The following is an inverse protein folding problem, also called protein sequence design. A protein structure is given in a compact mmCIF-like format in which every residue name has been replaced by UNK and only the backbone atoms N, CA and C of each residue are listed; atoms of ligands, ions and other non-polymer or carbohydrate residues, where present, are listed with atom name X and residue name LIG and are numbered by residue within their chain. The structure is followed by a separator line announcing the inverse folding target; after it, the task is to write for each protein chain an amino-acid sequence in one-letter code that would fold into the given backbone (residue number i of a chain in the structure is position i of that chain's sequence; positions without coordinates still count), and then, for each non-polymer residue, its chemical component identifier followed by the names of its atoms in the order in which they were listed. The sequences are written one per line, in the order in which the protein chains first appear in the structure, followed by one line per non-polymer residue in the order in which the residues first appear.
data_IF_906210526425
#
_entry.id   IF_906210526425
#
_cell.length_a   1.000
_cell.length_b   1.000
_cell.length_c   1.000
_cell.angle_alpha   90.00
_cell.angle_beta   90.00
_cell.angle_gamma   90.00
#
_symmetry.space_group_name_H-M   'P 1'
#
loop_
_entity.id
_entity.type
_entity.pdbx_description
1 polymer ?
#
# COMPACT_ATOMS: atom_id res chain seq x y z
N UNK A 1 46.91 -9.22 46.36
CA UNK A 1 46.53 -7.96 46.03
C UNK A 1 45.26 -7.84 45.10
N UNK A 2 44.05 -7.39 46.00
CA UNK A 2 42.47 -8.17 45.71
C UNK A 2 42.28 -7.03 44.92
N UNK A 3 41.30 -7.20 43.97
CA UNK A 3 40.55 -6.08 42.96
C UNK A 3 39.26 -5.16 43.74
N UNK A 4 39.07 -4.70 43.83
CA UNK A 4 37.64 -4.00 44.49
C UNK A 4 36.13 -4.10 43.78
N UNK A 5 35.60 -4.51 44.17
CA UNK A 5 34.18 -4.79 43.50
C UNK A 5 33.41 -3.71 43.67
N UNK A 6 33.62 -3.09 42.13
CA UNK A 6 32.97 -1.74 42.15
C UNK A 6 32.02 -1.60 40.68
N UNK A 7 31.93 -2.72 39.96
CA UNK A 7 31.89 -1.89 38.13
C UNK A 7 30.35 -2.89 37.82
N UNK A 8 29.45 -3.31 38.38
CA UNK A 8 28.28 -4.01 37.81
C UNK A 8 26.84 -2.98 38.42
N UNK A 9 26.88 -2.11 37.18
CA UNK A 9 25.59 -1.46 37.18
C UNK A 9 26.13 -0.81 35.64
N UNK A 10 26.28 -1.68 34.51
CA UNK A 10 26.18 -0.95 33.24
C UNK A 10 24.08 -0.67 32.87
N UNK A 11 23.80 0.36 33.30
CA UNK A 11 22.84 1.33 33.47
C UNK A 11 22.51 1.12 31.80
N UNK A 12 21.08 -0.68 31.65
CA UNK A 12 20.60 -0.40 30.38
C UNK A 12 20.54 0.83 29.91
N UNK A 13 20.57 0.80 28.44
CA UNK A 13 19.81 2.28 27.86
C UNK A 13 18.65 1.98 27.26
N UNK A 14 17.85 2.87 28.38
CA UNK A 14 16.17 2.70 27.62
C UNK A 14 16.29 3.09 26.46
N UNK A 15 16.44 1.58 25.54
CA UNK A 15 15.62 2.21 24.32
C UNK A 15 14.45 2.98 24.55
N UNK A 16 14.30 3.80 23.29
CA UNK A 16 13.04 4.50 23.77
C UNK A 16 11.87 3.72 23.56
N UNK A 17 11.26 3.91 24.35
CA UNK A 17 9.67 3.59 24.41
C UNK A 17 9.10 3.71 22.95
N UNK A 18 9.34 2.79 22.42
CA UNK A 18 8.77 2.99 21.00
C UNK A 18 7.06 2.71 21.22
N UNK A 19 6.44 3.31 21.14
CA UNK A 19 5.05 3.70 21.34
C UNK A 19 4.27 1.88 20.32
N UNK A 20 3.68 1.40 21.09
CA UNK A 20 3.67 -0.39 20.19
C UNK A 20 2.27 0.43 19.43
N UNK A 21 2.62 1.11 18.19
CA UNK A 21 1.75 0.99 16.91
C UNK A 21 1.03 -0.37 17.28
N UNK A 22 -0.50 -0.09 17.75
CA UNK A 22 -1.68 -1.29 18.11
C UNK A 22 -1.89 -2.02 16.60
N UNK A 23 -1.35 -0.57 15.68
CA UNK A 23 -2.44 -0.93 13.68
C UNK A 23 -1.90 -2.62 13.69
N UNK A 24 -2.70 -3.07 12.55
CA UNK A 24 -2.00 -4.32 12.04
C UNK A 24 -1.51 -3.91 10.79
N UNK A 25 -0.22 -4.88 10.51
CA UNK A 25 1.14 -5.21 10.11
C UNK A 25 0.66 -6.13 8.23
N UNK A 26 1.94 -5.89 7.54
CA UNK A 26 1.82 -6.69 6.63
C UNK A 26 1.87 -7.92 6.50
N UNK A 27 2.52 -8.29 7.97
CA UNK A 27 2.32 -9.76 8.20
C UNK A 27 1.32 -10.14 8.71
N UNK A 28 0.65 -9.41 9.41
CA UNK A 28 -0.72 -9.96 10.04
C UNK A 28 -1.23 -9.97 8.81
N UNK A 29 -1.79 -9.22 7.63
CA UNK A 29 -2.44 -9.24 6.37
C UNK A 29 -2.06 -10.76 6.14
N UNK A 30 -0.48 -11.12 5.63
CA UNK A 30 -0.35 -12.31 4.88
C UNK A 30 -0.52 -13.78 5.41
N UNK A 31 -0.34 -13.29 7.16
CA UNK A 31 -0.88 -14.28 7.82
C UNK A 31 -2.08 -15.51 7.98
N UNK A 32 -3.38 -14.11 7.08
CA UNK A 32 -4.73 -14.53 7.09
C UNK A 32 -4.97 -15.38 5.72
N UNK A 33 -4.18 -15.94 4.78
CA UNK A 33 -4.47 -16.08 4.02
C UNK A 33 -4.62 -17.79 4.03
N UNK A 34 -5.84 -18.06 3.52
CA UNK A 34 -6.49 -19.55 4.21
C UNK A 34 -7.30 -19.37 4.99
N UNK A 35 -7.81 -18.10 5.88
CA UNK A 35 -8.03 -18.12 7.09
C UNK A 35 -9.66 -17.31 7.09
N UNK A 36 -10.20 -16.43 7.83
CA UNK A 36 -11.23 -15.98 7.69
C UNK A 36 -10.56 -14.57 6.81
N UNK A 37 -12.10 -14.07 5.72
CA UNK A 37 -12.00 -13.15 5.21
C UNK A 37 -11.62 -11.67 5.96
N UNK A 38 -10.60 -10.72 5.10
CA UNK A 38 -9.95 -9.94 6.04
C UNK A 38 -11.18 -8.56 5.30
N UNK A 39 -11.38 -7.51 5.96
CA UNK A 39 -12.58 -6.64 5.76
C UNK A 39 -11.40 -5.20 5.17
N UNK A 40 -11.59 -5.24 3.82
CA UNK A 40 -10.67 -3.76 3.24
C UNK A 40 -11.82 -3.12 2.71
N UNK A 41 -11.47 -1.88 3.49
CA UNK A 41 -12.47 -0.48 3.22
C UNK A 41 -11.66 0.68 2.48
N UNK A 42 -12.05 1.21 2.04
CA UNK A 42 -11.50 3.07 0.99
C UNK A 42 -12.24 4.00 2.26
N UNK A 43 -11.09 5.18 2.54
CA UNK A 43 -11.21 5.91 2.73
C UNK A 43 -10.32 7.09 2.21
N UNK A 44 -11.12 8.50 2.36
CA UNK A 44 -10.64 9.31 2.10
C UNK A 44 -10.10 10.61 2.90
N UNK A 45 -10.44 11.04 3.90
CA UNK A 45 -10.73 12.04 4.75
C UNK A 45 -10.68 10.97 6.86
N UNK A 46 -10.52 11.98 7.69
CA UNK A 46 -10.01 11.39 9.10
C UNK A 46 -11.72 11.20 9.72
N UNK A 47 -12.62 11.73 9.37
CA UNK A 47 -14.10 11.17 9.83
C UNK A 47 -14.49 10.07 9.39
N UNK A 48 -14.50 9.68 8.24
CA UNK A 48 -14.57 8.44 7.38
C UNK A 48 -13.31 7.22 7.67
N UNK A 49 -12.17 7.58 7.94
CA UNK A 49 -11.29 6.61 8.21
C UNK A 49 -11.60 6.04 9.77
N UNK A 50 -11.91 6.90 10.96
CA UNK A 50 -12.18 6.99 12.23
C UNK A 50 -13.61 6.23 12.09
N UNK A 51 -14.44 6.11 11.39
CA UNK A 51 -15.89 5.46 11.71
C UNK A 51 -15.42 4.06 10.87
N UNK A 52 -14.49 4.32 10.00
CA UNK A 52 -14.28 2.31 9.56
C UNK A 52 -13.50 1.93 9.94
N UNK A 53 -12.30 2.41 10.82
CA UNK A 53 -11.17 1.80 11.57
C UNK A 53 -11.63 0.50 12.54
N UNK A 54 -12.90 0.35 13.28
CA UNK A 54 -13.19 -0.28 13.95
C UNK A 54 -13.05 -1.90 13.32
N UNK A 55 -14.01 -1.31 12.23
CA UNK A 55 -14.59 -2.79 11.37
C UNK A 55 -13.49 -3.09 9.87
N UNK A 56 -12.64 -2.64 9.52
CA UNK A 56 -11.87 -2.99 8.95
C UNK A 56 -10.44 -3.32 9.12
N UNK A 57 -9.78 -4.61 8.42
CA UNK A 57 -8.42 -4.94 8.74
C UNK A 57 -7.30 -3.99 7.91
N UNK A 58 -8.10 -3.58 6.99
CA UNK A 58 -6.93 -2.61 6.01
C UNK A 58 -7.96 -1.40 5.69
N UNK A 59 -6.79 -0.18 5.36
CA UNK A 59 -8.09 0.99 5.10
C UNK A 59 -7.05 1.08 3.60
N UNK A 60 -7.85 1.73 2.73
CA UNK A 60 -6.75 1.95 1.08
C UNK A 60 -7.64 3.71 1.24
N UNK A 61 -6.49 4.18 0.65
CA UNK A 61 -6.73 5.34 -0.12
C UNK A 61 -6.00 5.39 -1.49
N UNK A 62 -7.55 4.79 -2.01
CA UNK A 62 -7.05 4.98 -3.69
C UNK A 62 -7.40 6.28 -4.25
N UNK A 63 -6.53 6.66 -5.56
CA UNK A 63 -6.53 7.48 -6.87
C UNK A 63 -7.78 7.58 -7.25
N UNK A 64 -8.97 6.48 -6.83
CA UNK A 64 -10.11 7.05 -7.38
C UNK A 64 -10.60 8.11 -6.31
N UNK A 65 -9.91 9.17 -5.49
CA UNK A 65 -10.32 10.19 -4.67
C UNK A 65 -10.35 10.90 -6.03
N UNK A 66 -9.66 10.78 -6.76
CA UNK A 66 -9.61 11.94 -8.06
C UNK A 66 -10.91 11.89 -8.41
N UNK A 67 -11.63 10.92 -8.58
CA UNK A 67 -13.15 10.84 -9.41
C UNK A 67 -14.24 11.08 -8.29
N UNK A 68 -13.94 10.24 -6.88
CA UNK A 68 -15.11 10.56 -6.15
C UNK A 68 -15.17 11.71 -5.46
N UNK A 69 -13.90 12.54 -4.75
CA UNK A 69 -14.21 13.67 -3.93
C UNK A 69 -13.68 14.85 -5.06
N UNK A 70 -13.02 14.74 -5.91
CA UNK A 70 -12.55 15.74 -6.72
C UNK A 70 -13.18 16.22 -7.86
N UNK A 71 -14.10 15.03 -8.27
CA UNK A 71 -14.94 15.18 -9.82
C UNK A 71 -14.37 15.10 -10.64
N UNK A 72 -13.15 14.46 -10.52
CA UNK A 72 -11.88 14.38 -12.04
C UNK A 72 -12.55 13.07 -12.75
N UNK A 73 -12.46 13.13 -14.19
CA UNK A 73 -12.72 12.21 -15.39
C UNK A 73 -12.18 11.13 -14.94
N UNK A 74 -11.51 10.55 -14.22
CA UNK A 74 -10.85 9.39 -14.12
C UNK A 74 -9.46 9.66 -13.52
N UNK A 75 -8.81 8.53 -12.66
CA UNK A 75 -7.73 8.49 -11.83
C UNK A 75 -6.42 8.98 -12.82
N UNK A 76 -6.26 9.07 -13.60
CA UNK A 76 -5.04 9.99 -14.25
C UNK A 76 -4.54 11.29 -14.12
N UNK A 77 -5.36 12.01 -13.96
CA UNK A 77 -5.46 13.08 -12.97
C UNK A 77 -4.67 13.19 -11.60
N UNK A 78 -4.75 12.04 -11.10
CA UNK A 78 -4.04 12.42 -9.65
C UNK A 78 -3.22 12.67 -9.59
N UNK A 79 -2.67 13.35 -8.89
CA UNK A 79 -1.12 13.95 -8.54
C UNK A 79 -0.66 13.20 -7.04
N UNK A 80 0.53 13.30 -7.20
CA UNK A 80 1.52 12.41 -5.21
C UNK A 80 0.88 13.39 -4.75
N UNK A 81 0.93 14.92 -4.73
CA UNK A 81 0.42 16.02 -3.24
C UNK A 81 -1.18 15.61 -3.22
N UNK A 82 -2.16 15.26 -3.77
CA UNK A 82 -3.38 14.85 -3.39
C UNK A 82 -3.76 13.46 -2.70
N UNK A 83 -2.41 12.36 -2.84
CA UNK A 83 -2.70 11.16 -2.47
C UNK A 83 -1.70 11.24 -1.23
N UNK A 84 -1.12 12.09 -1.09
CA UNK A 84 -0.24 12.43 0.35
C UNK A 84 -1.51 13.40 1.10
N UNK A 85 -1.83 14.13 0.95
CA UNK A 85 -2.90 15.02 1.70
C UNK A 85 -3.82 14.04 2.15
N UNK A 86 -4.38 13.44 1.32
CA UNK A 86 -5.89 12.32 1.41
C UNK A 86 -5.22 11.49 2.58
N UNK A 87 -3.88 10.85 2.56
CA UNK A 87 -3.19 9.59 3.37
C UNK A 87 -3.23 10.38 4.79
N UNK A 88 -2.50 11.42 4.49
CA UNK A 88 -2.29 11.96 6.04
C UNK A 88 -3.77 12.62 6.99
N UNK A 89 -4.88 13.14 6.53
CA UNK A 89 -5.91 12.98 6.35
C UNK A 89 -6.59 11.26 7.40
N UNK A 90 -6.47 10.59 6.40
CA UNK A 90 -6.83 8.94 6.79
C UNK A 90 -5.73 8.43 7.73
N UNK A 91 -4.82 9.24 7.62
CA UNK A 91 -4.06 8.41 8.41
C UNK A 91 -4.40 9.11 10.33
N UNK A 92 -4.78 10.23 10.51
CA UNK A 92 -5.51 10.66 11.28
C UNK A 92 -6.31 9.92 12.30
N UNK A 93 -6.87 9.36 11.51
CA UNK A 93 -8.58 8.92 11.72
C UNK A 93 -8.03 7.15 11.98
N UNK A 94 -7.22 6.73 12.18
CA UNK A 94 -6.67 4.76 12.19
C UNK A 94 -5.83 4.95 13.55
N UNK A 95 -6.55 3.68 13.96
CA UNK A 95 -5.77 3.40 15.23
C UNK A 95 -5.38 1.75 14.89
N UNK A 96 -6.12 1.11 14.40
CA UNK A 96 -5.95 -0.46 14.50
C UNK A 96 -5.87 -1.08 13.28
N UNK A 97 -6.30 0.03 12.15
CA UNK A 97 -6.54 -0.79 10.84
C UNK A 97 -5.05 -0.55 10.09
N UNK A 98 -4.65 -1.38 9.24
CA UNK A 98 -3.31 -1.10 8.10
C UNK A 98 -3.33 -0.03 7.45
N UNK A 99 -2.72 1.16 7.06
CA UNK A 99 -2.96 1.58 5.93
C UNK A 99 -1.98 1.78 4.70
N UNK A 100 -2.70 1.44 3.36
CA UNK A 100 -2.32 1.14 2.25
C UNK A 100 -2.71 2.52 1.71
N UNK A 101 -1.83 3.60 0.67
CA UNK A 101 -2.33 4.36 -0.16
C UNK A 101 -1.32 3.88 -1.58
N UNK A 102 -2.52 4.17 -2.56
CA UNK A 102 -2.22 3.84 -4.24
C UNK A 102 -1.07 5.54 -4.45
N UNK A 103 0.02 4.11 -5.26
CA UNK A 103 0.84 5.24 -6.26
C UNK A 103 0.12 5.47 -7.51
N UNK A 104 -0.01 6.92 -7.70
CA UNK A 104 -0.50 7.75 -8.53
C UNK A 104 -0.35 7.46 -9.76
N UNK A 105 -1.15 7.35 -11.26
CA UNK A 105 -0.35 7.28 -12.64
C UNK A 105 0.70 8.50 -12.98
N UNK A 106 1.35 7.89 -13.59
CA UNK A 106 3.18 8.47 -13.94
C UNK A 106 4.33 8.58 -12.63
N UNK A 107 3.26 8.12 -11.50
CA UNK A 107 4.77 8.02 -10.26
C UNK A 107 5.91 6.65 -10.08
N UNK A 108 5.45 5.59 -10.99
CA UNK A 108 6.19 4.87 -11.19
C UNK A 108 6.51 4.07 -12.36
N UNK A 109 6.14 4.42 -13.01
CA UNK A 109 6.50 3.88 -14.65
C UNK A 109 7.64 3.67 -15.27
N UNK A 110 8.25 5.29 -15.17
CA UNK A 110 8.95 5.75 -15.43
C UNK A 110 10.60 4.90 -15.61
N UNK A 111 10.34 4.46 -14.45
CA UNK A 111 11.86 3.73 -13.57
C UNK A 111 11.51 2.99 -12.42
N UNK A 112 12.48 2.12 -11.63
CA UNK A 112 12.26 1.79 -10.49
C UNK A 112 12.89 2.43 -9.22
N UNK A 113 13.77 3.61 -9.75
CA UNK A 113 14.43 4.88 -8.85
C UNK A 113 13.27 5.39 -8.40
N UNK A 114 12.12 5.92 -9.68
CA UNK A 114 11.54 6.70 -9.53
C UNK A 114 10.30 6.13 -8.68
N UNK A 115 9.90 5.34 -9.00
CA UNK A 115 9.01 4.11 -7.83
C UNK A 115 9.51 4.22 -7.16
N UNK A 116 10.78 4.17 -6.52
CA UNK A 116 11.55 3.91 -4.89
C UNK A 116 11.08 5.60 -4.06
N UNK A 117 11.51 6.22 -5.32
CA UNK A 117 11.63 7.88 -4.39
C UNK A 117 10.16 7.89 -4.22
N UNK A 118 9.36 8.05 -4.78
CA UNK A 118 7.75 8.36 -4.73
C UNK A 118 6.92 7.42 -3.69
N UNK A 119 7.21 6.02 -3.44
CA UNK A 119 6.67 5.08 -2.64
C UNK A 119 7.55 5.62 -1.47
N UNK A 120 9.10 6.01 -1.47
CA UNK A 120 9.36 6.33 0.10
C UNK A 120 8.82 7.86 0.80
N UNK A 121 8.14 8.74 -0.07
CA UNK A 121 7.93 9.83 -0.26
C UNK A 121 6.25 9.71 0.55
N UNK A 122 5.57 8.88 -0.24
CA UNK A 122 4.42 8.78 0.27
C UNK A 122 4.76 8.09 1.68
N UNK A 123 5.40 7.40 2.05
CA UNK A 123 5.03 6.78 3.59
C UNK A 123 5.97 7.29 4.34
N UNK A 124 6.93 8.20 3.90
CA UNK A 124 7.68 9.29 5.35
C UNK A 124 6.24 10.02 5.38
N UNK A 125 6.07 10.68 4.40
CA UNK A 125 4.88 12.09 4.51
C UNK A 125 3.60 11.32 5.43
N UNK A 126 2.88 10.48 4.78
CA UNK A 126 1.62 9.70 5.48
C UNK A 126 1.98 8.77 6.95
N UNK A 127 3.31 8.14 6.84
CA UNK A 127 2.85 6.99 7.77
C UNK A 127 2.15 5.81 7.26
N UNK A 128 1.60 5.62 6.28
CA UNK A 128 1.62 4.37 5.73
C UNK A 128 2.01 3.13 6.11
N UNK A 129 1.39 1.97 5.72
CA UNK A 129 2.33 1.01 6.49
C UNK A 129 2.85 -0.10 4.86
N UNK A 130 2.41 0.80 3.34
CA UNK A 130 2.76 0.20 1.96
C UNK A 130 2.32 0.67 1.51
N UNK A 131 2.35 0.84 0.29
CA UNK A 131 1.65 1.20 -1.50
C UNK A 131 1.00 0.10 -2.35
N UNK A 132 0.33 0.99 -3.49
CA UNK A 132 -0.33 -0.40 -4.24
C UNK A 132 -0.38 0.21 -5.49
N UNK A 133 -0.14 -0.36 -5.89
CA UNK A 133 0.60 -0.20 -8.12
C UNK A 133 -0.87 -1.11 -8.86
N UNK A 134 -0.68 -0.36 -9.59
CA UNK A 134 -1.19 -1.34 -10.60
C UNK A 134 -0.33 -2.31 -11.38
N UNK A 135 -0.66 -3.51 -11.21
CA UNK A 135 0.12 -4.41 -11.81
C UNK A 135 -0.01 -5.22 -13.30
N UNK A 136 0.54 -3.93 -14.49
CA UNK A 136 1.01 -4.73 -15.68
C UNK A 136 1.87 -5.92 -15.63
N UNK A 137 2.28 -6.96 -16.26
CA UNK A 137 3.24 -7.46 -16.56
C UNK A 137 4.69 -6.57 -16.41
N UNK A 138 4.81 -5.55 -16.57
CA UNK A 138 5.54 -4.38 -16.47
C UNK A 138 6.19 -3.61 -15.37
N UNK A 139 5.02 -3.91 -14.55
CA UNK A 139 5.48 -3.47 -13.18
C UNK A 139 6.09 -4.89 -12.22
N UNK A 140 6.10 -5.62 -12.49
CA UNK A 140 6.90 -6.50 -11.31
C UNK A 140 8.18 -6.42 -11.34
N UNK A 141 8.91 -5.39 -12.16
CA UNK A 141 10.59 -5.43 -11.52
C UNK A 141 10.48 -4.05 -10.62
N UNK A 142 9.25 -3.14 -10.44
CA UNK A 142 8.91 -2.13 -10.30
C UNK A 142 8.63 -2.45 -8.39
N UNK A 143 7.97 -3.73 -8.10
CA UNK A 143 7.29 -4.41 -7.10
C UNK A 143 8.91 -4.90 -6.69
N UNK A 144 9.13 -5.91 -7.48
CA UNK A 144 10.35 -6.43 -6.59
C UNK A 144 11.83 -5.35 -6.58
N UNK A 145 11.75 -4.30 -6.65
CA UNK A 145 13.08 -3.27 -6.26
C UNK A 145 12.55 -2.48 -5.01
N UNK A 146 10.79 -2.31 -5.08
CA UNK A 146 10.76 -1.96 -3.85
C UNK A 146 10.83 -2.62 -2.87
N UNK A 147 10.20 -3.91 -2.80
CA UNK A 147 10.39 -4.82 -2.03
C UNK A 147 11.63 -5.15 -1.38
N UNK A 148 12.33 -5.38 -1.89
CA UNK A 148 13.74 -5.89 -1.52
C UNK A 148 14.57 -4.01 -0.88
N UNK A 149 13.82 -3.55 -0.87
CA UNK A 149 14.55 -2.34 -0.65
C UNK A 149 13.57 -2.04 0.96
N UNK A 150 12.56 -2.77 1.44
CA UNK A 150 11.82 -3.05 2.71
C UNK A 150 10.28 -1.67 2.54
N UNK A 151 10.17 -1.89 1.37
CA UNK A 151 8.93 -0.86 0.98
C UNK A 151 7.68 -2.04 0.15
N UNK A 152 6.96 -2.33 1.76
CA UNK A 152 5.65 -3.37 1.16
C UNK A 152 5.27 -2.66 -0.09
N UNK A 153 4.69 -3.38 -1.05
CA UNK A 153 3.83 -3.71 -1.58
C UNK A 153 2.55 -4.23 -2.46
N UNK A 154 1.47 -3.91 -2.51
CA UNK A 154 -0.12 -4.28 -2.68
C UNK A 154 -0.32 -4.53 -4.40
N UNK A 155 -0.18 -5.20 -5.21
CA UNK A 155 -0.68 -5.61 -5.99
C UNK A 155 -1.84 -5.23 -6.88
N UNK A 156 -2.24 -4.76 -8.00
CA UNK A 156 -3.78 -4.31 -8.62
C UNK A 156 -3.69 -4.83 -10.22
N UNK A 157 -4.10 -6.01 -10.30
CA UNK A 157 -4.50 -6.50 -11.73
C UNK A 157 -5.81 -7.02 -12.10
N UNK A 158 -5.74 -6.77 -13.21
CA UNK A 158 -7.72 -7.25 -14.08
C UNK A 158 -7.98 -5.49 -14.57
N UNK A 159 -8.84 -5.32 -14.07
CA UNK A 159 -9.69 -3.94 -14.28
C UNK A 159 -8.65 -2.98 -13.67
N UNK A 160 -7.63 -2.38 -14.40
CA UNK A 160 -6.72 -0.98 -13.76
C UNK A 160 -7.15 0.68 -14.17
N UNK A 161 -8.12 1.18 -13.23
CA UNK A 161 -7.99 2.74 -13.48
C UNK A 161 -7.32 3.55 -14.00
N UNK A 162 -5.67 3.71 -14.18
CA UNK A 162 -4.70 4.18 -14.75
C UNK A 162 -5.20 3.97 -15.61
N UNK A 163 -5.20 2.49 -16.67
CA UNK A 163 -5.16 1.92 -18.11
C UNK A 163 -6.76 2.74 -18.72
N UNK A 164 -7.55 3.25 -17.82
CA UNK A 164 -8.79 3.76 -18.84
C UNK A 164 -8.90 4.04 -20.38
N UNK A 165 -7.64 4.86 -20.32
CA UNK A 165 -7.29 5.37 -21.81
C UNK A 165 -6.97 4.13 -23.05
N UNK A 166 -5.97 3.54 -22.45
CA UNK A 166 -5.40 1.71 -23.20
C UNK A 166 -6.79 0.90 -23.34
N UNK A 167 -7.58 0.73 -22.37
CA UNK A 167 -8.78 0.03 -22.07
C UNK A 167 -9.77 0.59 -23.16
N UNK A 168 -10.00 1.99 -23.52
CA UNK A 168 -11.16 2.83 -23.62
C UNK A 168 -12.32 2.47 -22.98
N UNK A 169 -11.93 3.02 -21.22
CA UNK A 169 -12.88 2.65 -20.19
C UNK A 169 -13.16 1.70 -19.28
N UNK A 170 -14.20 2.12 -18.47
CA UNK A 170 -14.12 0.82 -17.24
C UNK A 170 -14.89 -0.45 -17.87
N UNK A 171 -13.53 -1.45 -18.29
CA UNK A 171 -14.48 -2.85 -18.40
C UNK A 171 -13.91 -3.83 -17.50
N UNK A 172 -15.00 -5.00 -17.35
CA UNK A 172 -14.33 -6.00 -16.44
C UNK A 172 -13.46 -6.48 -17.40
N UNK A 173 -12.31 -7.39 -16.94
CA UNK A 173 -11.45 -8.17 -17.10
C UNK A 173 -11.75 -9.99 -17.34
N UNK A 174 -11.18 -10.73 -17.53
CA UNK A 174 -11.15 -12.52 -17.28
C UNK A 174 -12.20 -12.57 -17.90
N UNK A 175 -12.97 -12.35 -19.02
CA UNK A 175 -14.34 -12.98 -19.38
C UNK A 175 -14.42 -13.57 -20.47
N UNK A 176 -13.07 -13.52 -20.98
CA UNK A 176 -12.86 -14.87 -21.80
C UNK A 176 -11.64 -15.95 -21.31
N UNK A 177 -11.09 -16.86 -22.12
CA UNK A 177 -10.13 -17.86 -21.73
C UNK A 177 -8.90 -17.00 -21.58
N UNK A 178 -8.58 -15.95 -22.85
CA UNK A 178 -7.26 -15.06 -23.02
C UNK A 178 -7.20 -14.39 -21.94
N UNK A 179 -8.28 -13.51 -21.54
CA UNK A 179 -8.27 -12.33 -20.42
C UNK A 179 -7.87 -13.20 -19.73
N UNK A 180 -8.64 -13.98 -19.03
CA UNK A 180 -8.59 -14.68 -17.72
C UNK A 180 -7.27 -15.17 -17.55
N UNK A 181 -5.97 -16.07 -18.54
CA UNK A 181 -5.03 -16.33 -18.93
C UNK A 181 -3.98 -15.19 -18.18
N UNK A 182 -4.23 -13.66 -19.06
CA UNK A 182 -4.13 -12.08 -18.74
C UNK A 182 -3.48 -12.13 -17.22
N UNK A 183 -4.65 -12.09 -16.69
CA UNK A 183 -5.17 -11.61 -15.25
C UNK A 183 -4.19 -12.39 -14.00
N UNK A 184 -4.25 -13.93 -14.41
CA UNK A 184 -3.35 -14.72 -13.98
C UNK A 184 -2.15 -14.54 -13.85
N UNK A 185 -1.79 -14.56 -15.17
CA UNK A 185 -0.34 -14.27 -15.31
C UNK A 185 0.50 -12.85 -14.96
N UNK A 186 -0.52 -11.81 -14.85
CA UNK A 186 -0.10 -10.68 -13.70
C UNK A 186 0.36 -10.81 -12.90
N UNK A 187 -1.07 -11.36 -11.82
CA UNK A 187 -1.27 -12.02 -10.45
C UNK A 187 0.13 -12.65 -9.95
N UNK A 188 0.64 -13.82 -11.20
CA UNK A 188 2.03 -14.54 -10.28
C UNK A 188 3.46 -13.87 -10.26
N UNK A 189 2.98 -12.86 -11.76
CA UNK A 189 4.13 -11.85 -11.73
C UNK A 189 4.13 -10.91 -10.72
N UNK A 190 3.35 -10.48 -9.71
CA UNK A 190 3.40 -9.64 -8.95
C UNK A 190 3.36 -10.34 -7.53
N UNK A 191 2.94 -11.35 -7.58
CA UNK A 191 3.16 -12.44 -6.14
C UNK A 191 4.89 -13.05 -6.11
N UNK A 192 5.25 -13.42 -7.36
CA UNK A 192 7.14 -13.39 -7.51
C UNK A 192 7.69 -12.54 -7.09
N UNK A 193 7.06 -11.31 -7.71
CA UNK A 193 7.93 -10.35 -7.07
C UNK A 193 7.88 -9.75 -6.13
N UNK A 194 7.11 -10.20 -5.00
CA UNK A 194 7.03 -10.38 -3.67
C UNK A 194 5.81 -9.41 -2.75
N UNK A 195 5.13 -8.91 -3.82
CA UNK A 195 3.88 -8.29 -3.32
C UNK A 195 3.40 -8.95 -2.39
N UNK A 196 2.78 -8.18 -1.25
CA UNK A 196 1.56 -9.52 0.11
C UNK A 196 0.71 -9.57 -0.23
N UNK A 197 -0.45 -8.63 -1.09
CA UNK A 197 -1.68 -8.59 -1.12
C UNK A 197 -1.39 -8.56 -2.76
N UNK A 198 -2.62 -9.04 -3.02
CA UNK A 198 -3.32 -8.05 -5.09
C UNK A 198 -4.78 -8.16 -4.97
N UNK A 199 -5.07 -7.08 -5.28
CA UNK A 199 -6.29 -6.48 -5.93
C UNK A 199 -6.77 -7.13 -6.92
N UNK A 200 -7.91 -7.51 -7.17
CA UNK A 200 -8.61 -8.40 -8.79
C UNK A 200 -9.74 -7.46 -8.90
#
# INVERSE_FOLDING_TARGET
MRLPAGLRQAKSLAMSKQTRISRKTVKDIAAAKGGEPLVCLTAYDAPMAEIMDPHADLILVGDSVGMVVHGLPSTVGVTMEMMILHGQAVRRGLTQSMLVIDMPFGSYETSEDQAFLNAARIMKETGCQAVKIESGAYAATQIAHLVERGIPVMGHVGLRPQAVNVDGGFRAKGRTESERDIVLNEARAADEAGAFAIVI
#
